data_IF_916822233447
#
_entry.id   IF_916822233447
#
_cell.length_a   1.000
_cell.length_b   1.000
_cell.length_c   1.000
_cell.angle_alpha   90.00
_cell.angle_beta   90.00
_cell.angle_gamma   90.00
#
_symmetry.space_group_name_H-M   'P 1'
#
loop_
_entity.id
_entity.type
_entity.pdbx_description
1 polymer ?
#
# COMPACT_ATOMS: atom_id res chain seq x y z
N UNK A 1 -5.98 -22.47 -11.87
CA UNK A 1 -4.82 -21.00 -11.65
C UNK A 1 -5.53 -19.52 -11.48
N UNK A 2 -6.64 -19.39 -11.93
CA UNK A 2 -7.38 -18.05 -12.44
C UNK A 2 -7.46 -17.69 -10.66
N UNK A 3 -8.08 -19.21 -9.79
CA UNK A 3 -8.57 -18.65 -8.32
C UNK A 3 -7.64 -18.32 -7.50
N UNK A 4 -6.50 -19.34 -7.63
CA UNK A 4 -5.15 -19.02 -7.00
C UNK A 4 -4.61 -17.94 -7.03
N UNK A 5 -4.39 -17.18 -8.23
CA UNK A 5 -4.41 -15.66 -8.49
C UNK A 5 -5.10 -14.41 -7.74
N UNK A 6 -6.51 -15.02 -7.71
CA UNK A 6 -7.31 -13.68 -7.04
C UNK A 6 -6.78 -14.26 -5.67
N UNK A 7 -6.87 -15.48 -5.25
CA UNK A 7 -6.58 -15.29 -3.87
C UNK A 7 -5.32 -14.89 -2.99
N UNK A 8 -4.19 -15.22 -4.43
CA UNK A 8 -3.06 -14.45 -3.93
C UNK A 8 -2.88 -12.78 -4.05
N UNK A 9 -3.70 -12.27 -4.92
CA UNK A 9 -4.28 -10.85 -4.96
C UNK A 9 -4.60 -10.22 -4.03
N UNK A 10 -5.83 -11.05 -3.10
CA UNK A 10 -6.07 -10.38 -2.72
C UNK A 10 -5.54 -10.20 -0.92
N UNK A 11 -4.50 -11.72 -0.65
CA UNK A 11 -3.81 -11.95 0.27
C UNK A 11 -2.76 -10.80 0.00
N UNK A 12 -2.06 -10.16 -1.23
CA UNK A 12 -1.32 -9.24 -1.05
C UNK A 12 -1.95 -7.57 -0.61
N UNK A 13 -2.76 -7.22 -1.36
CA UNK A 13 -4.19 -6.19 -0.25
C UNK A 13 -4.28 -6.43 0.50
N UNK A 14 -4.52 -7.28 1.75
CA UNK A 14 -4.66 -6.76 2.92
C UNK A 14 -3.11 -7.06 3.10
N UNK A 15 -2.10 -7.10 3.36
CA UNK A 15 -1.13 -7.14 3.47
C UNK A 15 -0.52 -6.12 3.41
N UNK A 16 -0.93 -5.40 2.40
CA UNK A 16 -0.26 -3.65 2.21
C UNK A 16 -1.53 -2.78 2.87
N UNK A 17 -2.96 -3.31 3.28
CA UNK A 17 -3.55 -2.16 4.22
C UNK A 17 -2.94 -3.03 5.35
N UNK A 18 -2.55 -3.51 5.91
CA UNK A 18 -1.66 -3.87 7.53
C UNK A 18 -0.79 -2.99 7.73
N UNK A 19 -0.25 -3.03 6.46
CA UNK A 19 1.42 -2.42 6.47
C UNK A 19 1.01 -0.50 7.10
N UNK A 20 -0.07 -0.62 6.29
CA UNK A 20 -0.56 0.87 6.17
C UNK A 20 -1.37 1.28 7.58
N UNK A 21 -2.30 0.13 8.45
CA UNK A 21 -2.04 0.56 9.43
C UNK A 21 -1.23 0.70 10.86
N UNK A 22 -0.09 -0.39 10.41
CA UNK A 22 1.10 -0.13 11.67
C UNK A 22 1.90 1.23 11.19
N UNK A 23 1.53 1.49 10.22
CA UNK A 23 2.81 3.00 10.31
C UNK A 23 2.12 4.30 9.99
N UNK A 24 2.09 4.78 10.78
CA UNK A 24 1.63 6.25 11.22
C UNK A 24 2.00 7.32 10.09
N UNK A 25 1.70 7.07 8.87
CA UNK A 25 2.44 8.10 7.90
C UNK A 25 2.12 10.02 8.26
N UNK A 26 1.07 9.75 8.74
CA UNK A 26 0.75 11.15 9.13
C UNK A 26 1.53 12.28 10.68
N UNK A 27 2.14 10.62 11.69
CA UNK A 27 2.89 11.19 12.81
C UNK A 27 4.00 11.29 12.12
N UNK A 28 4.28 10.96 10.98
CA UNK A 28 6.12 10.74 9.94
C UNK A 28 6.19 12.24 9.59
N UNK A 29 5.14 12.48 8.83
CA UNK A 29 4.75 13.79 8.25
C UNK A 29 5.00 14.79 9.15
N UNK A 30 4.54 14.70 10.54
CA UNK A 30 4.31 15.77 11.38
C UNK A 30 5.41 16.48 12.13
N UNK A 31 6.30 15.14 12.95
CA UNK A 31 6.99 14.45 13.86
C UNK A 31 8.58 15.12 13.42
N UNK A 32 8.83 15.02 11.78
CA UNK A 32 10.08 14.85 11.35
C UNK A 32 10.69 15.56 10.98
N UNK A 33 11.91 15.65 10.08
CA UNK A 33 12.65 16.59 9.25
C UNK A 33 11.80 16.16 7.56
N UNK A 34 12.24 17.31 6.90
CA UNK A 34 11.17 17.49 5.58
C UNK A 34 11.70 16.09 4.71
N UNK A 35 13.04 15.94 5.29
CA UNK A 35 13.35 14.32 4.26
C UNK A 35 12.47 13.47 4.36
N UNK A 36 12.37 12.63 5.59
CA UNK A 36 11.67 11.81 6.53
C UNK A 36 10.18 12.19 5.67
N UNK A 37 9.64 13.18 6.18
CA UNK A 37 8.25 13.36 5.65
C UNK A 37 8.06 13.68 4.09
N UNK A 38 8.99 13.61 2.97
CA UNK A 38 9.10 13.53 1.73
C UNK A 38 9.27 12.02 1.66
N UNK A 39 9.88 11.17 2.57
CA UNK A 39 10.01 9.58 2.21
C UNK A 39 8.95 8.99 2.79
N UNK A 40 8.02 9.83 3.76
CA UNK A 40 6.51 8.78 4.16
C UNK A 40 5.46 9.23 2.46
N UNK A 41 5.79 9.81 2.26
CA UNK A 41 4.52 10.65 1.57
C UNK A 41 4.80 9.89 -0.22
N UNK A 42 6.32 9.35 -0.63
CA UNK A 42 6.40 8.74 -1.64
C UNK A 42 6.49 6.94 -1.14
N UNK A 43 6.73 6.70 0.10
CA UNK A 43 6.04 5.14 0.44
C UNK A 43 4.52 4.84 0.74
N UNK A 44 3.92 5.93 1.13
CA UNK A 44 2.22 5.80 1.13
C UNK A 44 1.78 5.91 -0.12
N UNK A 45 2.35 6.68 -1.35
CA UNK A 45 1.96 6.65 -2.47
C UNK A 45 2.22 5.28 -3.60
N UNK A 46 3.56 4.92 -3.08
CA UNK A 46 3.87 3.47 -3.92
C UNK A 46 2.95 2.24 -3.03
N UNK A 47 2.70 2.46 -1.75
CA UNK A 47 1.69 1.45 -1.82
C UNK A 47 0.31 1.54 -2.44
N UNK A 48 -0.05 2.51 -2.85
CA UNK A 48 -1.45 3.16 -3.49
C UNK A 48 -1.14 2.26 -4.66
N UNK A 49 -0.20 3.02 -5.28
CA UNK A 49 -0.13 2.40 -6.76
C UNK A 49 0.24 0.97 -6.83
N UNK A 50 0.62 -0.02 -5.88
CA UNK A 50 0.46 -1.15 -5.82
C UNK A 50 -0.79 -1.41 -5.34
N UNK A 51 -1.66 -1.57 -4.59
CA UNK A 51 -2.70 -2.12 -4.23
C UNK A 51 -3.79 -1.88 -5.56
N UNK A 52 -3.69 -0.45 -6.52
CA UNK A 52 -4.33 -0.47 -7.83
C UNK A 52 -3.77 -1.39 -8.75
N UNK A 53 -2.68 -1.55 -9.06
CA UNK A 53 -2.25 -2.10 -9.88
C UNK A 53 -2.01 -3.92 -9.38
N UNK A 54 -2.83 -4.06 -8.19
CA UNK A 54 -3.53 -5.54 -7.68
C UNK A 54 -4.73 -5.84 -7.88
N UNK A 55 -5.96 -4.86 -7.52
CA UNK A 55 -6.60 -4.61 -8.11
C UNK A 55 -7.18 -4.98 -9.70
N UNK A 56 -6.28 -4.08 -10.37
CA UNK A 56 -6.76 -4.59 -11.98
C UNK A 56 -6.02 -6.17 -12.27
N UNK A 57 -5.65 -6.91 -11.74
CA UNK A 57 -4.90 -8.01 -11.82
C UNK A 57 -6.53 -9.24 -11.42
N UNK A 58 -7.42 -8.78 -10.63
CA UNK A 58 -8.37 -9.49 -9.91
C UNK A 58 -9.22 -9.26 -10.89
N UNK A 59 -9.65 -8.36 -11.65
CA UNK A 59 -10.26 -7.35 -12.55
C UNK A 59 -11.56 -6.96 -11.69
N UNK A 60 -11.29 -5.95 -10.84
CA UNK A 60 -12.38 -5.06 -10.22
C UNK A 60 -11.97 -3.84 -10.76
N UNK A 61 -11.66 -3.85 -11.70
CA UNK A 61 -11.48 -2.50 -12.55
C UNK A 61 -12.39 -2.53 -14.11
#
# INVERSE_FOLDING_TARGET
>A
MKDLVKELVRSLVTQLEDIEKEVDFDALRMQSSVEIGAEARYLQQQINELKERLLEVDGLA
#
